data_IF_371296796511
#
_entry.id   IF_371296796511
#
_cell.length_a   1.000
_cell.length_b   1.000
_cell.length_c   1.000
_cell.angle_alpha   90.00
_cell.angle_beta   90.00
_cell.angle_gamma   90.00
#
_symmetry.space_group_name_H-M   'P 1'
#
loop_
_entity.id
_entity.type
_entity.pdbx_description
1 polymer ?
#
# COMPACT_ATOMS: atom_id res chain seq x y z
N UNK A 1 -2.21 15.36 15.71
CA UNK A 1 -1.05 16.40 15.01
C UNK A 1 0.00 15.41 13.98
N UNK A 2 -0.03 15.42 12.45
CA UNK A 2 0.54 14.56 12.18
C UNK A 2 2.02 14.58 12.58
N UNK A 3 2.83 13.44 12.05
CA UNK A 3 4.42 13.39 12.22
C UNK A 3 5.23 14.17 10.81
N UNK A 4 6.15 14.47 10.85
CA UNK A 4 6.62 15.31 9.95
C UNK A 4 7.97 15.75 10.29
N UNK A 5 8.96 15.98 9.25
CA UNK A 5 10.20 16.58 9.85
C UNK A 5 10.51 18.16 9.51
N UNK A 6 11.50 18.32 10.48
CA UNK A 6 11.77 19.69 10.40
C UNK A 6 13.05 20.21 10.66
N UNK A 7 13.75 20.72 10.29
CA UNK A 7 14.25 21.92 9.76
C UNK A 7 15.66 22.01 11.33
N UNK A 8 16.27 21.54 11.67
CA UNK A 8 16.90 22.21 12.85
C UNK A 8 17.87 23.29 12.45
N UNK A 9 18.38 23.40 11.49
CA UNK A 9 19.48 24.22 11.08
C UNK A 9 19.35 24.76 9.81
N UNK A 10 19.72 26.16 9.45
CA UNK A 10 19.78 26.75 8.12
C UNK A 10 20.13 25.35 7.30
N UNK A 11 19.62 24.80 6.18
CA UNK A 11 19.81 24.26 5.09
C UNK A 11 20.50 25.01 3.91
N UNK A 12 21.77 25.71 3.54
CA UNK A 12 22.11 26.37 2.33
C UNK A 12 21.05 25.32 0.84
N UNK A 13 21.33 26.32 -0.17
CA UNK A 13 20.43 25.52 -1.25
C UNK A 13 21.71 24.44 -2.14
N UNK A 14 20.65 23.71 -2.46
CA UNK A 14 21.25 22.55 -3.22
C UNK A 14 22.07 21.18 -2.13
N UNK A 15 21.63 21.37 -0.64
CA UNK A 15 22.31 21.16 0.15
C UNK A 15 21.21 19.50 0.38
N UNK A 16 21.47 18.24 0.25
CA UNK A 16 20.78 17.03 0.40
C UNK A 16 20.58 17.17 1.76
N UNK A 17 18.97 17.76 2.11
CA UNK A 17 17.99 17.63 3.16
C UNK A 17 18.07 15.96 3.96
N UNK A 18 17.68 14.89 3.09
CA UNK A 18 17.62 13.20 3.44
C UNK A 18 18.33 12.62 2.35
N UNK A 19 19.02 11.63 2.92
CA UNK A 19 19.45 10.53 1.68
C UNK A 19 19.09 9.38 2.62
N UNK A 20 18.20 8.20 1.79
CA UNK A 20 17.18 7.20 1.74
C UNK A 20 17.90 6.23 1.22
N UNK A 21 18.74 4.89 1.73
CA UNK A 21 19.50 3.89 1.47
C UNK A 21 18.25 3.12 0.25
N UNK A 22 18.99 2.59 -1.10
CA UNK A 22 17.63 1.59 -1.62
C UNK A 22 17.45 0.69 -0.95
N UNK A 23 18.00 -0.03 0.37
CA UNK A 23 17.19 -1.33 0.65
C UNK A 23 16.29 -0.90 1.76
N UNK A 24 16.45 0.79 1.83
CA UNK A 24 14.99 1.07 2.89
C UNK A 24 13.78 1.28 2.15
N UNK A 25 13.94 1.50 0.72
CA UNK A 25 12.70 1.68 0.10
C UNK A 25 11.87 0.80 -0.23
N UNK A 26 10.29 0.95 -0.12
CA UNK A 26 9.36 -0.13 -0.37
C UNK A 26 9.18 -0.09 -2.25
N UNK A 27 9.68 -0.98 -2.71
CA UNK A 27 9.89 -1.11 -4.09
C UNK A 27 9.75 -2.73 -4.91
N UNK A 28 9.33 -2.53 -5.66
CA UNK A 28 9.43 -4.31 -6.19
C UNK A 28 10.55 -4.86 -6.12
N UNK A 29 12.13 -3.88 -6.00
CA UNK A 29 13.28 -4.68 -6.14
C UNK A 29 12.81 -5.16 -4.00
N UNK A 30 13.03 -4.72 -3.51
CA UNK A 30 12.99 -5.10 -1.91
C UNK A 30 12.13 -5.68 -1.64
N UNK A 31 10.81 -6.15 -1.96
CA UNK A 31 9.65 -7.45 -1.76
C UNK A 31 10.43 -8.41 -2.59
N UNK A 32 11.20 -8.30 -3.56
CA UNK A 32 12.07 -9.57 -3.74
C UNK A 32 12.94 -10.71 -2.84
N UNK A 33 13.20 -9.39 -1.55
CA UNK A 33 14.31 -9.70 -0.52
C UNK A 33 13.43 -10.60 0.73
N UNK A 34 12.43 -10.23 0.65
CA UNK A 34 11.04 -11.25 1.54
C UNK A 34 11.20 -12.49 0.80
N UNK A 35 11.74 -13.83 1.21
CA UNK A 35 11.59 -15.41 0.11
C UNK A 35 10.06 -15.26 0.18
N UNK A 36 9.07 -15.54 0.97
CA UNK A 36 7.61 -15.43 0.73
C UNK A 36 7.08 -14.86 -0.87
N UNK A 37 7.57 -13.72 -0.09
CA UNK A 37 6.80 -12.59 -1.21
C UNK A 37 7.62 -12.78 -2.23
N UNK A 38 8.53 -12.52 -2.75
CA UNK A 38 9.47 -13.46 -3.83
C UNK A 38 8.93 -14.34 -4.62
N UNK A 39 8.39 -15.35 -3.93
CA UNK A 39 7.74 -16.61 -4.38
C UNK A 39 6.54 -15.91 -4.57
N UNK A 40 5.31 -15.30 -4.40
CA UNK A 40 4.52 -14.76 -4.85
C UNK A 40 4.50 -13.62 -5.58
N UNK A 41 5.03 -13.01 -6.36
CA UNK A 41 5.89 -11.85 -6.81
C UNK A 41 6.32 -12.98 -8.65
N UNK A 42 7.04 -14.31 -8.36
CA UNK A 42 7.64 -14.72 -9.75
C UNK A 42 6.05 -15.34 -10.50
N UNK A 43 5.28 -15.77 -9.45
CA UNK A 43 4.04 -16.01 -10.15
C UNK A 43 3.16 -14.65 -10.19
N UNK A 44 2.75 -13.88 -9.91
CA UNK A 44 2.36 -12.83 -10.38
C UNK A 44 2.57 -11.84 -11.41
N UNK A 45 3.93 -11.51 -11.19
CA UNK A 45 4.48 -10.46 -12.24
C UNK A 45 4.23 -10.80 -13.93
N UNK A 46 4.33 -12.02 -14.04
CA UNK A 46 4.48 -12.37 -15.49
C UNK A 46 2.67 -11.91 -16.38
N UNK A 47 2.04 -12.48 -15.32
CA UNK A 47 0.24 -12.09 -15.59
C UNK A 47 -0.04 -10.57 -15.75
N UNK A 48 0.97 -9.39 -14.32
CA UNK A 48 0.67 -8.26 -14.35
C UNK A 48 0.68 -7.56 -15.96
N UNK A 49 2.20 -8.20 -15.88
CA UNK A 49 2.80 -7.94 -17.06
C UNK A 49 2.11 -7.46 -18.74
N UNK A 50 1.43 -9.03 -18.76
CA UNK A 50 0.54 -8.98 -20.06
C UNK A 50 -0.45 -8.76 -19.65
N UNK A 51 -0.94 -8.71 -18.96
CA UNK A 51 -2.25 -7.37 -18.45
C UNK A 51 -2.26 -5.99 -18.71
N UNK A 52 -0.97 -5.58 -17.88
CA UNK A 52 -0.35 -3.89 -17.72
C UNK A 52 -0.48 -3.10 -19.54
N UNK A 53 -0.69 -3.20 -20.32
CA UNK A 53 -0.41 -2.14 -21.03
C UNK A 53 -1.01 -0.59 -20.75
N UNK A 54 -1.64 -0.71 -20.05
CA UNK A 54 -2.25 0.59 -19.41
C UNK A 54 -2.18 0.87 -17.73
N UNK A 55 -1.26 0.41 -16.68
CA UNK A 55 -1.03 0.28 -15.46
C UNK A 55 0.12 0.44 -14.91
N UNK A 56 1.07 0.94 -14.22
CA UNK A 56 1.85 0.65 -13.40
C UNK A 56 1.68 -0.18 -11.95
N UNK A 57 1.97 -1.40 -12.33
CA UNK A 57 1.92 -2.59 -11.52
C UNK A 57 2.55 -2.04 -9.82
N UNK A 58 3.40 -1.08 -9.85
CA UNK A 58 3.86 -0.63 -8.72
C UNK A 58 3.22 -0.56 -7.66
N UNK A 59 2.00 0.00 -7.72
CA UNK A 59 1.54 0.44 -6.72
C UNK A 59 1.03 -0.84 -5.99
N UNK A 60 0.38 -1.65 -6.71
CA UNK A 60 -0.33 -2.82 -6.30
C UNK A 60 0.42 -3.74 -5.67
N UNK A 61 1.65 -3.52 -6.36
CA UNK A 61 3.26 -4.85 -5.36
C UNK A 61 3.42 -3.88 -4.19
N UNK A 62 3.68 -2.80 -4.15
CA UNK A 62 3.80 -1.95 -2.87
C UNK A 62 2.52 -2.62 -1.74
N UNK A 63 1.62 -2.00 -2.08
CA UNK A 63 0.23 -2.22 -1.03
C UNK A 63 0.18 -3.70 -0.70
N UNK A 64 0.85 -4.83 -1.16
CA UNK A 64 0.79 -6.50 -0.85
C UNK A 64 2.25 -6.70 -0.22
N UNK A 65 3.35 -5.74 -0.53
CA UNK A 65 4.18 -5.62 0.35
C UNK A 65 4.25 -5.21 1.76
N UNK A 66 3.49 -4.08 1.86
CA UNK A 66 2.82 -3.56 3.35
C UNK A 66 1.69 -4.92 3.81
N UNK A 67 0.82 -4.83 3.21
CA UNK A 67 -0.21 -5.91 3.72
C UNK A 67 0.93 -7.15 4.31
N UNK A 68 1.69 -7.47 3.62
CA UNK A 68 2.52 -9.08 3.81
C UNK A 68 3.14 -8.19 5.19
N UNK A 69 3.46 -7.44 5.51
CA UNK A 69 4.54 -6.70 6.75
C UNK A 69 3.75 -6.86 7.83
N UNK A 70 2.53 -6.33 7.66
CA UNK A 70 1.49 -6.09 8.67
C UNK A 70 1.30 -7.18 9.02
N UNK A 71 0.98 -8.20 8.18
CA UNK A 71 0.14 -9.68 8.53
C UNK A 71 1.11 -10.59 10.11
N UNK A 72 2.38 -9.98 9.00
CA UNK A 72 3.70 -10.84 9.94
C UNK A 72 3.60 -10.16 11.19
N UNK A 73 3.88 -8.98 11.34
CA UNK A 73 3.95 -8.66 12.29
C UNK A 73 2.77 -8.69 13.35
N UNK A 74 1.34 -8.65 13.06
CA UNK A 74 -0.08 -9.29 13.59
C UNK A 74 0.25 -10.10 14.42
N UNK A 75 1.08 -11.55 13.69
CA UNK A 75 0.74 -12.47 14.38
C UNK A 75 2.21 -13.04 15.00
N UNK A 76 3.07 -11.74 15.33
CA UNK A 76 4.69 -11.80 16.26
C UNK A 76 5.79 -12.18 15.45
N UNK A 77 5.70 -12.21 13.95
CA UNK A 77 6.73 -12.55 12.92
C UNK A 77 7.34 -12.00 13.11
N UNK A 78 9.24 -11.91 13.26
CA UNK A 78 10.08 -10.96 12.62
C UNK A 78 9.47 -10.39 11.00
N UNK A 79 9.35 -9.04 10.96
CA UNK A 79 9.73 -8.42 9.67
C UNK A 79 10.71 -7.45 9.51
N UNK A 80 11.42 -6.91 8.36
CA UNK A 80 12.43 -5.98 8.64
C UNK A 80 11.73 -4.71 8.12
N UNK A 81 10.57 -4.55 7.93
CA UNK A 81 9.42 -3.43 7.92
C UNK A 81 8.59 -2.91 9.05
N UNK A 82 9.04 -3.98 10.10
CA UNK A 82 8.56 -3.39 11.72
C UNK A 82 8.30 -1.71 12.22
N UNK A 83 9.77 -1.55 12.10
CA UNK A 83 10.18 -0.20 11.95
C UNK A 83 9.17 1.02 11.42
N UNK A 84 9.08 0.50 10.28
CA UNK A 84 8.29 1.80 9.41
C UNK A 84 6.64 1.33 9.57
N UNK A 85 5.92 0.15 9.77
CA UNK A 85 4.83 -0.21 9.65
C UNK A 85 4.18 0.39 11.12
N UNK A 86 5.13 0.04 12.17
CA UNK A 86 5.04 0.86 13.70
C UNK A 86 4.66 2.45 13.75
N UNK A 87 5.91 2.77 12.84
CA UNK A 87 5.52 4.52 12.39
C UNK A 87 4.46 5.23 11.68
N UNK A 88 4.07 4.10 11.01
CA UNK A 88 2.59 4.45 10.31
C UNK A 88 1.91 4.51 10.98
N UNK A 89 0.54 5.89 10.47
CA UNK A 89 -0.26 6.32 11.27
C UNK A 89 -1.80 4.12 11.03
N UNK A 90 -1.84 4.64 12.32
CA UNK A 90 -2.95 2.75 12.64
C UNK A 90 -4.24 3.22 12.05
N UNK A 91 -4.75 4.48 11.50
CA UNK A 91 -6.01 5.34 11.72
C UNK A 91 -5.52 6.46 10.38
N UNK A 92 -5.66 6.17 9.18
CA UNK A 92 -5.43 7.38 8.11
C UNK A 92 -6.65 8.04 7.97
N UNK A 93 -6.86 9.43 8.58
CA UNK A 93 -7.96 10.12 8.39
C UNK A 93 -8.33 10.99 7.04
N UNK A 94 -8.77 10.11 6.23
CA UNK A 94 -9.17 10.58 4.52
C UNK A 94 -10.48 9.64 4.21
N UNK A 95 -11.33 10.16 3.33
CA UNK A 95 -12.64 10.61 2.91
C UNK A 95 -12.93 8.69 2.31
N UNK A 96 -11.88 8.05 2.36
CA UNK A 96 -11.92 7.09 1.38
C UNK A 96 -12.16 5.71 2.90
N UNK A 97 -11.61 6.25 3.83
CA UNK A 97 -11.57 5.17 4.81
C UNK A 97 -12.97 5.59 5.63
N UNK A 98 -13.70 6.84 5.52
CA UNK A 98 -14.62 7.14 6.56
C UNK A 98 -16.03 6.00 6.41
N UNK A 99 -16.77 6.18 6.95
CA UNK A 99 -18.04 5.69 6.78
C UNK A 99 -18.65 6.39 5.88
N UNK A 100 -19.69 5.44 5.10
CA UNK A 100 -20.49 5.99 4.02
C UNK A 100 -21.45 7.10 4.43
N UNK A 101 -21.91 7.03 5.49
CA UNK A 101 -22.68 8.36 6.02
C UNK A 101 -22.10 9.63 5.99
N UNK A 102 -20.84 9.09 7.04
CA UNK A 102 -20.25 10.45 7.24
C UNK A 102 -19.77 11.13 5.89
N UNK A 103 -18.98 10.29 5.13
CA UNK A 103 -18.44 10.65 3.67
C UNK A 103 -19.72 11.28 3.39
N UNK A 104 -20.41 10.83 2.90
CA UNK A 104 -21.75 11.21 2.18
C UNK A 104 -22.58 12.10 2.62
N UNK A 105 -22.39 12.46 3.82
CA UNK A 105 -22.61 13.76 4.38
C UNK A 105 -22.28 15.04 4.24
N UNK A 106 -20.24 14.47 4.82
CA UNK A 106 -19.84 15.75 4.62
C UNK A 106 -19.50 16.25 3.53
N UNK A 107 -19.48 15.64 2.53
CA UNK A 107 -19.02 15.72 0.96
C UNK A 107 -19.80 15.71 -0.29
N UNK A 108 -21.01 15.99 0.59
CA UNK A 108 -21.91 16.37 -0.18
C UNK A 108 -22.29 17.56 -1.42
N UNK A 109 -22.32 17.15 -2.47
CA UNK A 109 -22.32 18.19 -3.36
C UNK A 109 -20.55 18.68 -3.49
N UNK A 110 -19.80 17.84 -3.59
CA UNK A 110 -18.46 18.38 -4.43
C UNK A 110 -17.63 17.42 -4.61
N UNK A 111 -17.11 17.57 -6.14
CA UNK A 111 -16.20 16.96 -6.76
C UNK A 111 -15.61 15.61 -6.10
N UNK A 112 -15.01 15.49 -4.87
CA UNK A 112 -14.19 15.01 -3.77
C UNK A 112 -15.14 13.84 -3.14
N UNK A 113 -16.43 13.96 -3.21
CA UNK A 113 -17.60 12.63 -2.90
C UNK A 113 -17.24 11.90 -4.20
N UNK A 114 -17.27 12.75 -5.25
CA UNK A 114 -17.21 11.45 -6.90
C UNK A 114 -16.35 11.01 -6.81
N UNK A 115 -14.79 11.40 -6.61
CA UNK A 115 -13.79 11.14 -6.21
C UNK A 115 -13.51 9.39 -5.63
N UNK A 116 -13.68 10.18 -4.26
CA UNK A 116 -13.82 8.98 -3.44
C UNK A 116 -14.46 7.80 -3.26
N UNK A 117 -15.61 7.94 -4.23
CA UNK A 117 -16.33 6.99 -4.35
C UNK A 117 -16.00 5.84 -5.79
N UNK A 118 -15.07 6.91 -6.74
CA UNK A 118 -14.66 5.93 -7.47
C UNK A 118 -13.14 5.32 -7.55
N UNK A 119 -12.48 6.01 -6.54
CA UNK A 119 -11.55 5.28 -5.80
C UNK A 119 -11.55 4.12 -5.19
N UNK A 120 -12.15 4.19 -4.44
CA UNK A 120 -12.85 2.94 -3.44
C UNK A 120 -13.88 1.93 -4.49
N UNK A 121 -14.34 2.09 -5.40
CA UNK A 121 -14.73 0.98 -6.34
C UNK A 121 -13.47 0.54 -7.26
N UNK A 122 -12.53 1.03 -6.86
CA UNK A 122 -11.53 1.20 -8.37
C UNK A 122 -10.36 0.04 -7.64
N UNK A 123 -9.80 0.68 -6.04
CA UNK A 123 -9.86 -0.07 -4.70
C UNK A 123 -10.54 -1.64 -4.69
N UNK A 124 -11.73 -1.94 -4.86
CA UNK A 124 -12.03 -3.06 -4.44
C UNK A 124 -12.18 -3.96 -6.18
N UNK A 125 -12.32 -3.25 -6.87
CA UNK A 125 -11.80 -4.09 -8.66
C UNK A 125 -10.34 -4.27 -8.77
N UNK A 126 -9.56 -3.93 -8.26
CA UNK A 126 -8.03 -4.18 -8.08
C UNK A 126 -8.01 -5.53 -7.05
N UNK A 127 -8.56 -5.41 -5.88
CA UNK A 127 -8.13 -6.10 -4.76
C UNK A 127 -9.04 -7.50 -5.26
N UNK A 128 -10.40 -7.53 -6.31
CA UNK A 128 -10.91 -8.89 -6.56
C UNK A 128 -10.33 -9.37 -7.80
N UNK A 129 -9.44 -8.64 -8.25
CA UNK A 129 -8.29 -9.01 -9.32
C UNK A 129 -7.15 -9.90 -9.09
N UNK A 130 -6.37 -9.16 -7.73
CA UNK A 130 -5.62 -9.62 -7.14
C UNK A 130 -5.98 -10.78 -6.67
N UNK A 131 -6.99 -11.24 -5.70
CA UNK A 131 -7.56 -12.59 -5.16
C UNK A 131 -7.57 -13.46 -5.92
N UNK A 132 -7.85 -13.16 -7.52
CA UNK A 132 -8.44 -14.36 -8.05
C UNK A 132 -6.79 -14.25 -8.97
N UNK A 133 -5.98 -13.95 -8.95
CA UNK A 133 -4.86 -14.06 -9.56
C UNK A 133 -4.14 -14.61 -8.68
N UNK A 134 -4.04 -14.81 -7.52
CA UNK A 134 -3.23 -15.42 -6.47
C UNK A 134 -3.92 -16.76 -6.36
N UNK A 135 -5.38 -16.69 -6.85
CA UNK A 135 -6.00 -17.99 -6.71
C UNK A 135 -5.61 -18.57 -7.80
N UNK A 136 -5.88 -18.42 -8.97
CA UNK A 136 -5.03 -18.64 -10.53
C UNK A 136 -3.78 -19.82 -10.23
N UNK A 137 -3.00 -18.56 -9.61
CA UNK A 137 -1.13 -19.06 -9.47
C UNK A 137 -1.04 -19.89 -8.13
N UNK A 138 -1.97 -20.90 -7.30
CA UNK A 138 -1.79 -21.05 -6.25
C UNK A 138 -1.91 -20.75 -5.24
N UNK A 139 -1.48 -19.62 -4.89
CA UNK A 139 -0.99 -18.67 -3.71
C UNK A 139 -2.34 -18.30 -2.81
N UNK A 140 -3.11 -19.17 -2.66
CA UNK A 140 -4.11 -19.41 -1.63
C UNK A 140 -4.01 -18.98 -0.06
N UNK A 141 -2.79 -20.40 0.15
CA UNK A 141 -2.43 -20.39 1.39
C UNK A 141 -1.91 -18.74 2.26
N UNK A 142 -0.99 -18.62 1.23
CA UNK A 142 -0.09 -17.38 1.42
C UNK A 142 -1.39 -16.21 1.78
N UNK A 143 -2.50 -16.21 0.46
CA UNK A 143 -3.71 -15.20 1.10
C UNK A 143 -4.66 -15.19 1.86
N UNK A 144 -4.67 -16.25 2.16
CA UNK A 144 -5.37 -16.67 3.40
C UNK A 144 -4.36 -16.23 4.54
N UNK A 145 -3.12 -16.02 4.94
CA UNK A 145 -2.46 -15.58 5.93
C UNK A 145 -2.05 -13.99 6.07
N UNK A 146 -2.54 -13.90 4.63
CA UNK A 146 -2.31 -11.95 4.35
C UNK A 146 -3.80 -11.39 4.90
N UNK A 147 -4.40 -11.92 4.91
CA UNK A 147 -6.21 -11.71 5.08
C UNK A 147 -6.52 -10.38 4.23
N UNK A 148 -6.17 -10.29 2.96
CA UNK A 148 -6.63 -9.47 2.04
C UNK A 148 -8.04 -8.88 2.20
N UNK A 149 -8.10 -7.60 2.92
CA UNK A 149 -9.60 -7.17 3.18
C UNK A 149 -9.55 -5.51 2.50
N UNK A 150 -10.47 -5.44 2.51
CA UNK A 150 -10.83 -3.83 1.22
C UNK A 150 -10.36 -3.04 2.37
N UNK A 151 -10.77 -2.82 3.78
CA UNK A 151 -9.87 -1.82 5.18
C UNK A 151 -8.14 -1.83 4.88
N UNK A 152 -7.61 -2.76 5.07
CA UNK A 152 -6.29 -2.87 4.64
C UNK A 152 -5.91 -2.38 3.08
N UNK A 153 -6.69 -3.08 2.29
CA UNK A 153 -6.27 -2.40 0.81
C UNK A 153 -6.18 -1.05 0.63
N UNK A 154 -7.42 -0.13 1.26
CA UNK A 154 -7.73 1.17 1.46
C UNK A 154 -6.61 1.87 2.35
N UNK A 155 -6.25 1.35 3.26
CA UNK A 155 -5.18 1.90 4.33
C UNK A 155 -3.75 1.91 3.22
N UNK A 156 -3.44 0.85 2.92
CA UNK A 156 -1.90 0.04 2.12
C UNK A 156 -2.05 1.35 1.27
N UNK A 157 -3.39 1.56 0.08
CA UNK A 157 -3.08 2.31 -0.79
C UNK A 157 -3.53 3.99 -0.41
N UNK A 158 -4.16 3.93 0.40
CA UNK A 158 -4.07 5.35 1.57
C UNK A 158 -2.69 5.75 2.00
N UNK A 159 -1.99 4.69 2.02
CA UNK A 159 -0.13 5.35 2.70
C UNK A 159 0.89 5.65 1.21
N UNK A 160 0.58 4.42 0.58
CA UNK A 160 1.56 4.12 -0.84
C UNK A 160 1.24 5.74 -1.80
N UNK A 161 -0.33 6.18 -1.34
CA UNK A 161 -0.46 7.31 -2.60
C UNK A 161 -0.01 8.58 -1.55
N UNK A 162 0.36 8.53 -0.06
CA UNK A 162 0.54 10.11 0.85
C UNK A 162 2.44 9.83 0.50
N UNK A 163 3.20 8.79 -0.09
CA UNK A 163 3.97 8.88 -0.37
C UNK A 163 4.73 9.23 -1.55
N UNK A 164 3.97 9.55 -2.43
CA UNK A 164 4.22 9.82 -3.48
C UNK A 164 4.37 11.54 -3.91
N UNK A 165 5.94 11.71 -4.43
CA UNK A 165 5.82 13.33 -4.29
C UNK A 165 5.16 14.36 -5.07
#
# INVERSE_FOLDING_TARGET
MGAGLVATRALPVGTAACSVPRSLLLSRTSARLDPELAQVLADLEPVLEDESNAFDASMPLIALQLMHAAARMSRGEPSRWAPYIDALPREVNTPLLWPRATRDALLAGTSMLVDARELRAQTALELRRMRRLLQQTGQEEWLATVGLDQRQALWSSGIAAGTTP
#
